data_IF_583102627177
#
_entry.id   IF_583102627177
#
_cell.length_a   1.000
_cell.length_b   1.000
_cell.length_c   1.000
_cell.angle_alpha   90.00
_cell.angle_beta   90.00
_cell.angle_gamma   90.00
#
_symmetry.space_group_name_H-M   'P 1'
#
loop_
_entity.id
_entity.type
_entity.pdbx_description
1 polymer ?
#
# COMPACT_ATOMS: atom_id res chain seq x y z
N UNK A 1 -7.31 -5.53 9.18
CA UNK A 1 -7.82 -6.44 9.64
C UNK A 1 -6.90 -8.08 9.24
N UNK A 2 -6.10 -8.22 9.26
CA UNK A 2 -4.86 -9.69 9.17
C UNK A 2 -4.73 -10.32 10.45
N UNK A 3 -4.17 -11.77 10.38
CA UNK A 3 -4.49 -12.13 11.46
C UNK A 3 -3.24 -11.98 12.28
N UNK A 4 -2.29 -11.53 11.57
CA UNK A 4 -0.71 -11.07 12.18
C UNK A 4 -0.67 -9.38 12.58
N UNK A 5 -1.98 -8.84 12.38
CA UNK A 5 -2.29 -7.41 13.26
C UNK A 5 -3.60 -6.84 13.04
N UNK A 6 -4.76 -7.33 13.68
CA UNK A 6 -6.02 -6.72 13.15
C UNK A 6 -6.17 -5.58 13.98
N UNK A 7 -6.53 -4.27 13.63
CA UNK A 7 -6.85 -3.10 14.17
C UNK A 7 -8.11 -3.20 15.29
N UNK A 8 -8.12 -2.52 16.58
CA UNK A 8 -9.17 -2.22 17.55
C UNK A 8 -9.54 -0.89 17.19
N UNK A 9 -11.08 -0.55 16.90
CA UNK A 9 -11.86 0.14 16.58
C UNK A 9 -11.37 0.96 18.14
N UNK A 10 -11.26 2.41 17.84
CA UNK A 10 -11.22 3.12 19.16
C UNK A 10 -12.53 4.05 19.21
N UNK A 11 -13.10 4.41 18.35
CA UNK A 11 -14.59 5.14 18.55
C UNK A 11 -15.96 4.54 17.94
N UNK A 12 -16.53 5.60 18.19
CA UNK A 12 -18.06 4.63 17.75
C UNK A 12 -18.98 3.72 18.17
N UNK A 13 -19.82 3.41 17.37
CA UNK A 13 -20.92 1.99 18.19
C UNK A 13 -20.07 0.75 17.86
N UNK A 14 -18.92 0.45 17.29
CA UNK A 14 -17.77 -0.96 17.43
C UNK A 14 -16.83 -0.62 18.66
N UNK A 15 -16.95 0.64 19.38
CA UNK A 15 -15.35 0.95 19.67
C UNK A 15 -14.94 -0.26 20.93
N UNK A 16 -13.98 -0.96 20.82
CA UNK A 16 -13.03 -2.10 21.72
C UNK A 16 -13.54 -3.78 20.89
N UNK A 17 -14.05 -3.24 19.74
CA UNK A 17 -13.92 -4.20 18.75
C UNK A 17 -12.95 -4.69 17.55
N UNK A 18 -12.70 -5.84 16.97
CA UNK A 18 -11.76 -5.34 15.71
C UNK A 18 -12.08 -4.93 14.79
N UNK A 19 -11.27 -4.89 13.52
CA UNK A 19 -11.69 -4.25 12.16
C UNK A 19 -12.68 -5.89 11.86
N UNK A 20 -11.53 -7.14 11.63
CA UNK A 20 -11.98 -8.23 11.09
C UNK A 20 -13.62 -8.70 11.66
N UNK A 21 -13.51 -8.86 13.11
CA UNK A 21 -14.62 -9.13 13.82
C UNK A 21 -16.04 -8.48 13.31
N UNK A 22 -15.42 -6.94 13.03
CA UNK A 22 -17.22 -5.99 12.77
C UNK A 22 -17.07 -6.33 10.62
N UNK A 23 -15.89 -6.34 10.43
CA UNK A 23 -16.31 -6.90 9.13
C UNK A 23 -17.34 -8.30 8.82
N UNK A 24 -17.16 -9.44 9.67
CA UNK A 24 -17.68 -10.65 9.66
C UNK A 24 -18.87 -10.47 9.68
N UNK A 25 -19.07 -10.33 11.10
CA UNK A 25 -20.72 -9.47 11.93
C UNK A 25 -21.40 -8.42 10.84
N UNK A 26 -20.92 -7.77 10.38
CA UNK A 26 -21.67 -6.54 9.91
C UNK A 26 -21.47 -6.35 8.06
N UNK A 27 -21.54 -7.56 7.61
CA UNK A 27 -21.19 -7.63 6.12
C UNK A 27 -21.93 -6.65 5.52
N UNK A 28 -22.89 -5.38 5.92
CA UNK A 28 -23.72 -4.47 5.50
C UNK A 28 -22.91 -3.27 5.53
N UNK A 29 -22.16 -2.88 6.26
CA UNK A 29 -21.35 -1.82 6.71
C UNK A 29 -19.94 -2.00 5.33
N UNK A 30 -20.29 -2.62 4.91
CA UNK A 30 -18.88 -2.71 3.68
C UNK A 30 -19.67 -3.23 2.76
N UNK A 31 -20.80 -3.14 2.17
CA UNK A 31 -21.63 -3.31 1.21
C UNK A 31 -21.60 -4.36 0.55
N UNK A 32 -21.96 -5.74 1.72
CA UNK A 32 -22.03 -7.19 1.48
C UNK A 32 -20.90 -7.71 0.07
N UNK A 33 -19.60 -7.08 0.42
CA UNK A 33 -18.86 -7.96 -0.62
C UNK A 33 -18.47 -9.25 -0.13
N UNK A 34 -18.14 -10.09 -1.22
CA UNK A 34 -18.00 -11.41 -0.99
C UNK A 34 -16.78 -12.26 -0.72
N UNK A 35 -15.48 -11.56 -0.26
CA UNK A 35 -14.29 -11.83 0.67
C UNK A 35 -14.54 -12.23 1.90
N UNK A 36 -13.40 -13.51 2.03
CA UNK A 36 -13.68 -13.90 3.24
C UNK A 36 -13.17 -13.17 4.40
N UNK A 37 -11.94 -12.41 3.97
CA UNK A 37 -11.55 -11.29 5.06
C UNK A 37 -11.78 -10.19 4.41
N UNK A 38 -11.18 -9.13 5.00
CA UNK A 38 -11.24 -7.36 4.80
C UNK A 38 -10.06 -7.45 3.70
N UNK A 39 -10.54 -7.13 2.21
CA UNK A 39 -10.08 -7.18 1.84
C UNK A 39 -8.31 -6.19 1.35
N UNK A 40 -8.53 -4.93 1.82
CA UNK A 40 -7.57 -4.22 1.77
C UNK A 40 -6.72 -3.83 3.39
N UNK A 41 -5.59 -3.71 3.33
CA UNK A 41 -4.55 -2.55 4.31
C UNK A 41 -3.80 -1.74 3.76
N UNK A 42 -4.03 -0.79 5.37
CA UNK A 42 -3.50 0.34 4.79
C UNK A 42 -1.94 0.18 5.69
N UNK A 43 -0.98 0.66 5.29
CA UNK A 43 -0.07 1.32 6.69
C UNK A 43 0.82 2.24 6.28
N UNK A 44 1.12 2.07 7.72
CA UNK A 44 2.60 3.85 7.43
C UNK A 44 3.67 3.31 8.00
N UNK A 45 4.81 2.74 7.17
CA UNK A 45 5.74 2.43 7.28
C UNK A 45 6.39 3.58 7.51
N UNK A 46 7.59 3.82 8.69
CA UNK A 46 8.76 4.98 9.02
C UNK A 46 10.05 3.43 9.08
N UNK A 47 10.81 3.73 7.46
CA UNK A 47 11.82 3.01 7.59
C UNK A 47 13.02 3.17 8.65
N UNK A 48 13.46 3.17 9.26
CA UNK A 48 14.36 3.43 10.28
C UNK A 48 16.19 2.29 9.40
N UNK A 49 15.60 1.73 8.80
CA UNK A 49 16.90 0.68 7.65
C UNK A 49 16.11 -0.01 6.37
N UNK A 50 16.73 -0.04 5.71
CA UNK A 50 16.67 -0.78 4.76
C UNK A 50 15.42 -2.14 4.68
N UNK A 51 14.69 -2.04 4.08
CA UNK A 51 14.02 -3.16 4.36
C UNK A 51 14.29 -4.32 3.24
N UNK A 52 14.14 -5.57 3.27
CA UNK A 52 13.95 -6.71 2.10
C UNK A 52 13.94 -5.96 0.82
N UNK A 53 14.81 -6.67 0.04
CA UNK A 53 14.83 -6.62 -1.52
C UNK A 53 13.42 -7.97 -1.49
N UNK A 54 12.06 -7.62 -2.03
CA UNK A 54 10.90 -8.52 -2.36
C UNK A 54 10.17 -8.37 -3.62
N UNK A 55 9.75 -9.28 -4.05
CA UNK A 55 8.83 -9.66 -4.51
C UNK A 55 7.09 -10.12 -4.30
N UNK A 56 6.31 -9.94 -4.76
CA UNK A 56 4.98 -10.32 -3.74
C UNK A 56 4.08 -11.23 -5.12
N UNK A 57 3.45 -12.52 -4.77
CA UNK A 57 2.78 -13.01 -5.92
C UNK A 57 1.39 -12.21 -6.57
N UNK A 58 1.14 -13.09 -7.56
CA UNK A 58 -0.41 -12.70 -8.02
C UNK A 58 -1.25 -13.70 -7.63
N UNK A 59 -2.73 -13.70 -7.07
CA UNK A 59 -3.70 -14.12 -6.53
C UNK A 59 -3.53 -15.48 -7.14
N UNK A 60 -3.45 -16.15 -8.24
CA UNK A 60 -3.63 -17.40 -8.66
C UNK A 60 -2.08 -18.58 -8.22
N UNK A 61 -1.49 -17.38 -8.01
CA UNK A 61 0.50 -17.74 -7.14
C UNK A 61 0.34 -18.28 -6.21
N UNK A 62 -0.13 -17.38 -5.18
CA UNK A 62 -0.66 -17.16 -3.99
C UNK A 62 -2.12 -18.28 -3.31
N UNK A 63 -2.80 -18.02 -4.23
CA UNK A 63 -3.34 -19.82 -3.70
C UNK A 63 -3.40 -20.47 -4.10
N UNK A 64 -2.48 -20.98 -4.51
CA UNK A 64 -2.02 -22.51 -5.31
C UNK A 64 -0.69 -22.95 -4.31
N UNK A 65 -0.21 -21.94 -3.82
CA UNK A 65 1.33 -22.27 -2.98
C UNK A 65 1.14 -21.70 -1.53
N UNK A 66 0.49 -20.47 -1.06
CA UNK A 66 0.51 -20.67 -0.21
C UNK A 66 -1.20 -19.96 0.99
N UNK A 67 -2.30 -20.56 0.30
CA UNK A 67 -3.69 -20.51 0.52
C UNK A 67 -4.36 -19.10 0.93
N UNK A 68 -3.55 -17.93 0.20
CA UNK A 68 -3.86 -16.80 0.31
C UNK A 68 -4.49 -15.90 -0.28
N UNK A 69 -4.23 -14.45 -0.82
CA UNK A 69 -4.65 -13.85 -1.95
C UNK A 69 -2.75 -13.54 -2.74
N UNK A 70 -2.90 -12.74 -3.50
CA UNK A 70 -1.69 -12.28 -3.87
C UNK A 70 -1.78 -10.81 -3.62
N UNK A 71 -0.08 -10.09 -3.75
CA UNK A 71 -0.04 -8.70 -3.23
C UNK A 71 0.22 -7.65 -4.29
N UNK A 72 -0.72 -6.79 -4.87
CA UNK A 72 -0.59 -5.81 -5.40
C UNK A 72 -0.95 -4.35 -4.50
N UNK A 73 -0.03 -3.50 -4.47
CA UNK A 73 0.16 -2.35 -3.69
C UNK A 73 0.72 -1.48 -3.98
N UNK A 74 0.58 -0.10 -3.62
CA UNK A 74 0.98 1.18 -4.02
C UNK A 74 1.53 1.71 -2.88
N UNK A 75 2.35 2.91 -3.41
CA UNK A 75 3.44 3.45 -2.15
C UNK A 75 3.02 5.19 -2.66
N UNK A 76 3.22 5.74 -1.41
CA UNK A 76 2.92 7.48 -1.56
C UNK A 76 4.18 7.79 -0.58
N UNK A 77 5.23 8.64 -1.26
CA UNK A 77 5.79 9.27 0.01
C UNK A 77 5.34 10.55 0.78
N UNK A 78 5.23 10.05 2.28
CA UNK A 78 4.40 10.97 2.86
C UNK A 78 5.81 11.93 3.24
N UNK A 79 7.26 11.73 3.60
CA UNK A 79 8.57 11.74 3.48
C UNK A 79 9.40 11.24 3.30
N UNK A 80 10.80 11.78 2.98
CA UNK A 80 12.16 11.25 3.23
C UNK A 80 12.88 12.18 3.38
N UNK A 81 14.22 11.41 4.35
CA UNK A 81 15.54 12.05 4.25
C UNK A 81 16.09 12.28 2.79
N UNK A 82 17.01 13.72 3.28
CA UNK A 82 17.83 13.38 2.07
C UNK A 82 18.48 13.13 1.51
N UNK A 83 18.30 12.65 -0.27
CA UNK A 83 19.42 10.86 -0.90
C UNK A 83 18.70 10.00 -0.04
N UNK A 84 17.48 10.07 0.04
CA UNK A 84 17.03 8.23 -0.01
C UNK A 84 16.73 7.89 -1.21
N UNK A 85 16.96 6.76 -0.95
CA UNK A 85 16.68 5.94 -2.62
C UNK A 85 15.64 4.77 -2.00
N UNK A 86 14.70 4.39 -3.63
CA UNK A 86 14.17 3.07 -3.48
C UNK A 86 14.32 2.71 -4.32
N UNK A 87 13.98 0.91 -4.59
CA UNK A 87 14.40 -0.29 -5.19
C UNK A 87 12.93 -0.07 -6.15
N UNK A 88 12.65 -0.19 -7.27
CA UNK A 88 11.91 -0.49 -7.92
C UNK A 88 11.72 -0.56 -9.16
N UNK A 89 12.03 -2.24 -9.60
CA UNK A 89 11.80 -3.09 -10.62
C UNK A 89 13.44 -3.61 -10.56
N UNK A 90 13.94 -3.97 -12.15
CA UNK A 90 15.13 -4.52 -12.28
C UNK A 90 15.47 -4.86 -13.61
N UNK A 91 17.03 -4.56 -14.11
CA UNK A 91 17.04 -4.25 -15.29
C UNK A 91 17.57 -5.68 -16.20
N UNK A 92 17.34 -6.92 -15.46
CA UNK A 92 17.20 -8.08 -16.55
C UNK A 92 16.32 -7.66 -17.57
N UNK A 93 16.46 -8.41 -18.69
CA UNK A 93 15.66 -8.29 -19.89
C UNK A 93 14.83 -9.71 -20.07
N UNK A 94 15.55 -10.73 -19.81
CA UNK A 94 14.91 -12.57 -19.68
C UNK A 94 15.42 -13.16 -18.40
N UNK A 95 14.15 -14.08 -17.95
CA UNK A 95 14.50 -14.51 -16.92
C UNK A 95 15.69 -15.20 -16.40
N UNK A 96 16.92 -16.17 -17.86
CA UNK A 96 17.77 -16.22 -17.50
C UNK A 96 19.22 -15.23 -16.76
N UNK A 97 18.68 -14.04 -17.61
CA UNK A 97 19.50 -13.10 -17.00
C UNK A 97 19.12 -12.60 -15.56
N UNK A 98 17.88 -12.58 -14.74
CA UNK A 98 17.32 -12.22 -13.71
C UNK A 98 18.12 -13.68 -13.23
N UNK A 99 17.81 -14.92 -13.18
CA UNK A 99 18.73 -16.46 -12.42
C UNK A 99 20.20 -15.87 -12.41
N UNK A 100 20.90 -15.60 -13.27
CA UNK A 100 22.13 -15.14 -13.46
C UNK A 100 22.64 -13.87 -12.75
N UNK A 101 22.10 -13.54 -12.21
CA UNK A 101 22.41 -12.04 -11.31
C UNK A 101 22.00 -12.46 -9.92
N UNK A 102 21.01 -13.28 -9.42
CA UNK A 102 20.37 -13.63 -8.39
C UNK A 102 21.45 -14.68 -8.10
N UNK A 103 21.73 -15.60 -8.50
CA UNK A 103 22.68 -16.73 -8.30
C UNK A 103 24.14 -16.52 -8.39
N UNK A 104 24.13 -15.06 -8.91
CA UNK A 104 26.09 -14.52 -8.61
C UNK A 104 26.16 -13.44 -7.45
N UNK A 105 25.06 -13.25 -7.10
CA UNK A 105 24.79 -12.20 -5.28
C UNK A 105 25.27 -10.88 -6.39
N UNK A 106 24.47 -10.73 -7.61
CA UNK A 106 24.87 -9.43 -8.55
C UNK A 106 24.09 -8.36 -8.31
N UNK A 107 23.39 -7.82 -7.07
CA UNK A 107 22.23 -7.70 -7.13
C UNK A 107 22.30 -5.69 -7.34
N UNK A 108 24.08 -5.35 -7.07
CA UNK A 108 24.09 -4.03 -8.03
C UNK A 108 23.34 -3.48 -8.79
N UNK A 109 23.98 -4.18 -10.27
CA UNK A 109 23.63 -4.40 -11.70
C UNK A 109 22.14 -4.68 -11.96
N UNK A 110 21.63 -5.57 -10.90
CA UNK A 110 20.07 -6.01 -10.93
C UNK A 110 19.36 -4.87 -10.66
N UNK A 111 19.24 -4.50 -9.59
CA UNK A 111 17.98 -3.53 -9.22
C UNK A 111 18.08 -2.19 -9.29
N UNK A 112 16.92 -1.91 -10.08
CA UNK A 112 17.19 -0.40 -10.77
C UNK A 112 16.64 0.63 -9.30
N UNK A 113 17.82 1.19 -8.58
CA UNK A 113 17.92 2.39 -7.64
C UNK A 113 17.53 3.55 -8.41
N UNK A 114 16.97 4.39 -7.31
CA UNK A 114 16.53 6.19 -7.60
C UNK A 114 16.40 7.18 -6.39
N UNK A 115 16.79 8.40 -6.72
CA UNK A 115 16.61 8.88 -5.76
C UNK A 115 14.73 9.05 -5.23
N UNK A 116 13.99 9.57 -4.17
CA UNK A 116 12.69 9.65 -4.34
C UNK A 116 12.72 10.79 -3.18
N UNK A 117 11.37 11.65 -3.56
CA UNK A 117 10.95 12.79 -2.44
C UNK A 117 9.95 12.29 -2.04
N UNK A 118 9.12 13.48 -1.48
CA UNK A 118 7.91 13.72 -0.74
C UNK A 118 7.04 14.15 -2.34
N UNK A 119 5.87 13.26 -1.86
CA UNK A 119 4.95 13.41 -3.13
C UNK A 119 4.78 12.60 -4.66
N UNK A 120 6.31 11.71 -4.53
CA UNK A 120 5.86 10.27 -5.27
C UNK A 120 5.30 9.70 -4.87
N UNK A 121 4.71 8.57 -6.33
CA UNK A 121 3.81 7.44 -5.96
C UNK A 121 4.43 6.57 -6.82
N UNK A 122 4.05 5.50 -6.47
CA UNK A 122 4.78 4.23 -6.76
C UNK A 122 3.32 3.17 -7.02
N UNK A 123 3.34 2.79 -8.16
CA UNK A 123 2.18 1.33 -8.02
C UNK A 123 3.34 0.29 -8.32
N UNK A 124 2.75 -0.91 -7.60
CA UNK A 124 3.54 -2.13 -7.55
C UNK A 124 2.40 -3.28 -7.33
N UNK A 125 2.61 -3.64 -9.21
CA UNK A 125 1.97 -4.79 -9.26
C UNK A 125 2.74 -6.07 -9.13
N UNK A 126 1.58 -7.49 -8.40
CA UNK A 126 2.67 -8.52 -7.99
C UNK A 126 3.38 -8.70 -9.19
N UNK A 127 4.41 -9.70 -8.82
CA UNK A 127 5.85 -9.59 -9.77
C UNK A 127 7.10 -8.51 -10.15
N UNK A 128 6.93 -7.56 -9.76
CA UNK A 128 7.50 -6.09 -9.25
C UNK A 128 8.54 -6.36 -8.37
N UNK A 129 9.75 -6.48 -8.20
CA UNK A 129 10.96 -6.46 -7.51
C UNK A 129 10.68 -5.07 -6.43
N UNK A 130 10.73 -4.95 -5.60
CA UNK A 130 11.06 -3.49 -5.04
C UNK A 130 11.75 -4.04 -3.77
N UNK A 131 11.95 -2.56 -3.10
CA UNK A 131 12.13 -2.29 -1.53
C UNK A 131 12.15 -0.79 -0.85
N UNK A 132 11.94 -0.61 -0.08
CA UNK A 132 12.08 0.73 1.08
C UNK A 132 13.02 0.53 1.60
N UNK A 133 13.85 1.83 1.17
CA UNK A 133 15.02 2.07 1.74
C UNK A 133 15.20 3.05 2.60
N UNK A 134 16.41 3.15 3.53
CA UNK A 134 15.68 3.49 4.87
C UNK A 134 15.95 5.46 4.84
N UNK A 135 15.56 5.84 5.84
CA UNK A 135 14.93 7.25 5.68
C UNK A 135 13.38 7.36 4.99
N UNK A 136 12.55 6.52 4.60
CA UNK A 136 11.71 6.65 3.79
C UNK A 136 10.26 6.65 4.68
N UNK A 137 9.29 7.70 4.50
CA UNK A 137 7.69 7.51 5.29
C UNK A 137 7.05 7.52 4.45
N UNK A 138 6.33 6.20 4.25
CA UNK A 138 5.48 5.63 3.28
C UNK A 138 4.46 5.39 3.80
N UNK A 139 3.13 5.63 2.57
CA UNK A 139 2.15 5.44 2.90
C UNK A 139 1.82 4.18 1.99
N UNK A 140 1.44 3.39 2.21
CA UNK A 140 1.42 1.84 1.68
C UNK A 140 -0.08 1.50 1.41
N UNK A 141 -0.85 1.02 0.66
CA UNK A 141 -2.28 0.77 0.49
C UNK A 141 -1.88 -0.59 -0.49
N UNK A 142 -2.46 -1.53 -0.09
CA UNK A 142 -2.20 -2.90 -0.76
C UNK A 142 -3.56 -3.93 -0.67
N UNK A 143 -3.62 -5.02 -1.30
CA UNK A 143 -4.53 -6.07 -0.86
C UNK A 143 -4.16 -6.92 0.46
N UNK A 144 -5.33 -7.24 0.95
CA UNK A 144 -4.83 -8.09 2.70
C UNK A 144 -4.19 -8.96 2.80
N UNK A 145 -2.67 -9.17 2.49
CA UNK A 145 -1.96 -10.31 2.25
C UNK A 145 -0.53 -9.60 2.95
N UNK A 146 0.02 -10.64 3.39
CA UNK A 146 1.46 -11.01 3.84
C UNK A 146 2.63 -11.79 3.27
N UNK A 147 1.90 -11.84 2.10
CA UNK A 147 3.08 -12.79 1.58
C UNK A 147 4.47 -12.50 1.08
N UNK A 148 5.61 -12.33 1.77
CA UNK A 148 6.76 -11.59 0.94
C UNK A 148 7.36 -12.65 0.35
N UNK A 149 7.80 -12.99 -0.86
CA UNK A 149 9.50 -13.44 -1.26
C UNK A 149 10.36 -12.75 -0.86
N UNK A 150 11.48 -13.05 -0.45
CA UNK A 150 12.44 -12.35 0.22
C UNK A 150 13.63 -12.57 -1.53
N UNK A 151 13.87 -11.76 -1.81
CA UNK A 151 15.00 -11.82 -2.86
C UNK A 151 16.81 -11.68 -2.77
N UNK A 152 16.40 -10.40 -1.54
CA UNK A 152 17.86 -10.22 -0.97
C UNK A 152 17.59 -9.36 0.17
N UNK A 153 18.76 -9.45 1.31
CA UNK A 153 18.14 -9.01 2.45
C UNK A 153 20.09 -8.50 2.88
N UNK A 154 21.10 -7.90 2.13
CA UNK A 154 22.11 -7.18 2.46
C UNK A 154 22.96 -7.87 3.03
N UNK A 155 22.96 -9.50 3.09
CA UNK A 155 23.28 -10.55 4.07
C UNK A 155 23.30 -9.91 5.78
N UNK A 156 22.28 -9.29 6.13
CA UNK A 156 22.27 -8.97 7.30
C UNK A 156 21.91 -10.35 8.44
N UNK A 157 22.97 -10.44 9.51
CA UNK A 157 22.65 -11.15 10.27
C UNK A 157 21.84 -10.67 11.48
N UNK A 158 20.84 -11.48 12.26
CA UNK A 158 20.60 -11.34 13.84
C UNK A 158 21.63 -11.54 14.46
N UNK A 159 21.26 -11.35 15.73
CA UNK A 159 22.17 -11.30 17.05
C UNK A 159 22.65 -12.60 17.34
N UNK A 160 22.22 -13.64 16.98
CA UNK A 160 22.79 -15.43 16.39
C UNK A 160 23.88 -15.58 15.70
N UNK A 161 23.82 -14.70 15.08
CA UNK A 161 24.46 -14.68 13.52
C UNK A 161 23.84 -15.36 12.52
N UNK A 162 22.61 -15.65 12.25
CA UNK A 162 21.61 -16.27 11.22
C UNK A 162 21.28 -14.95 10.12
N UNK A 163 21.75 -15.64 9.01
CA UNK A 163 20.50 -14.54 7.87
C UNK A 163 19.35 -14.88 7.93
N UNK A 164 18.55 -13.99 7.07
CA UNK A 164 16.63 -14.19 7.56
C UNK A 164 16.93 -15.18 5.93
N UNK A 165 16.07 -16.40 6.10
CA UNK A 165 15.65 -16.74 4.49
C UNK A 165 15.25 -16.12 3.91
N UNK A 166 16.02 -16.49 2.23
CA UNK A 166 15.94 -16.02 1.07
C UNK A 166 14.91 -16.97 0.65
N UNK A 167 13.72 -16.36 -0.20
CA UNK A 167 12.71 -17.17 -1.34
C UNK A 167 12.76 -17.10 -2.76
N UNK A 168 14.65 -17.55 -2.88
CA UNK A 168 15.03 -17.25 -4.07
C UNK A 168 14.20 -18.02 -5.40
N UNK A 169 13.60 -18.79 -5.42
CA UNK A 169 12.88 -20.46 -6.25
C UNK A 169 11.39 -19.19 -6.52
N UNK A 170 11.07 -19.34 -5.36
CA UNK A 170 9.74 -18.20 -5.56
C UNK A 170 9.77 -17.13 -6.06
N UNK A 171 10.48 -16.40 -5.50
CA UNK A 171 11.10 -14.77 -6.03
C UNK A 171 11.19 -14.77 -7.80
N UNK A 172 11.99 -15.99 -8.53
CA UNK A 172 12.20 -16.30 -9.49
C UNK A 172 10.86 -16.68 -10.29
N UNK A 173 10.20 -17.44 -9.74
CA UNK A 173 9.12 -18.20 -10.50
C UNK A 173 8.11 -16.81 -11.05
N UNK A 174 7.77 -15.94 -9.43
CA UNK A 174 6.73 -14.35 -9.55
C UNK A 174 7.28 -13.73 -10.13
N UNK A 175 8.58 -13.16 -10.51
CA UNK A 175 9.37 -11.63 -11.06
C UNK A 175 8.66 -11.66 -12.23
N UNK A 176 7.97 -10.61 -12.49
CA UNK A 176 7.69 -9.84 -14.12
C UNK A 176 9.14 -9.96 -14.77
N UNK A 177 9.45 -10.45 -15.78
CA UNK A 177 10.55 -10.30 -16.74
C UNK A 177 9.94 -9.95 -18.18
N UNK A 178 10.69 -8.48 -18.39
CA UNK A 178 11.63 -7.11 -18.27
C UNK A 178 10.32 -6.51 -17.51
N UNK A 179 10.78 -5.99 -16.44
CA UNK A 179 10.12 -4.78 -15.56
C UNK A 179 9.12 -4.28 -16.69
N UNK A 180 8.70 -3.44 -15.78
CA UNK A 180 8.12 -2.20 -16.74
C UNK A 180 7.00 -1.44 -15.70
N UNK A 181 7.82 0.02 -15.97
CA UNK A 181 6.82 0.88 -14.49
C UNK A 181 6.01 1.16 -15.13
N UNK A 182 5.13 1.97 -14.29
CA UNK A 182 3.78 2.13 -14.40
C UNK A 182 3.85 3.55 -14.70
N UNK A 183 2.80 3.75 -15.41
CA UNK A 183 2.92 4.58 -16.39
C UNK A 183 1.74 6.01 -15.52
N UNK A 184 2.60 7.20 -15.34
CA UNK A 184 2.14 8.37 -14.00
C UNK A 184 0.83 9.06 -15.26
N UNK A 185 1.16 8.75 -16.13
CA UNK A 185 0.18 9.86 -17.37
C UNK A 185 -1.21 9.41 -16.92
N UNK A 186 -1.42 8.30 -16.59
CA UNK A 186 -2.75 7.54 -16.09
C UNK A 186 -3.24 8.40 -15.29
N UNK A 187 -2.95 9.25 -14.19
CA UNK A 187 -3.45 9.84 -13.06
C UNK A 187 -3.94 11.17 -13.38
N UNK A 188 -5.19 10.91 -13.08
CA UNK A 188 -5.78 11.76 -13.35
C UNK A 188 -6.13 13.07 -12.03
N UNK A 189 -6.04 14.89 -12.19
CA UNK A 189 -6.33 15.30 -11.39
C UNK A 189 -7.54 16.28 -11.76
N UNK A 190 -8.53 16.43 -10.90
CA UNK A 190 -9.43 17.36 -10.79
C UNK A 190 -9.56 18.44 -9.97
N UNK A 191 -10.59 19.45 -10.27
CA UNK A 191 -10.65 20.33 -9.44
C UNK A 191 -11.85 20.18 -8.76
N UNK A 192 -12.15 20.34 -7.27
CA UNK A 192 -13.47 19.88 -6.54
C UNK A 192 -13.23 21.45 -5.83
N UNK A 193 -14.74 21.11 -5.27
CA UNK A 193 -15.60 22.60 -4.42
C UNK A 193 -14.27 23.56 -4.07
N UNK A 194 -13.31 22.89 -2.98
CA UNK A 194 -12.16 23.61 -2.55
C UNK A 194 -11.04 22.65 -2.53
N UNK A 195 -10.14 22.35 -3.13
CA UNK A 195 -9.06 22.28 -3.41
C UNK A 195 -9.20 21.29 -4.64
N UNK A 196 -8.51 20.10 -4.78
CA UNK A 196 -7.79 19.08 -5.59
C UNK A 196 -8.23 17.43 -5.50
N UNK A 197 -8.63 16.94 -6.41
CA UNK A 197 -8.65 15.33 -6.13
C UNK A 197 -7.60 15.01 -7.44
N UNK A 198 -6.98 14.01 -6.99
CA UNK A 198 -6.04 13.04 -7.77
C UNK A 198 -5.90 11.55 -7.70
N UNK A 199 -6.31 11.22 -8.43
CA UNK A 199 -6.83 9.66 -8.90
C UNK A 199 -4.86 9.15 -8.93
N UNK A 200 -4.18 8.85 -8.02
CA UNK A 200 -3.21 8.36 -8.22
C UNK A 200 -2.94 6.90 -8.68
N UNK A 201 -4.13 5.97 -8.68
CA UNK A 201 -4.28 4.59 -9.60
C UNK A 201 -5.51 4.23 -9.27
N UNK A 202 -5.91 3.44 -10.20
CA UNK A 202 -7.36 2.47 -10.30
C UNK A 202 -7.02 1.22 -10.91
N UNK A 203 -7.13 -0.04 -10.20
CA UNK A 203 -6.68 -1.22 -10.79
C UNK A 203 -7.77 -2.11 -10.14
N UNK A 204 -8.24 -3.07 -10.48
CA UNK A 204 -8.82 -4.34 -10.03
C UNK A 204 -8.71 -4.65 -8.72
N UNK A 205 -7.67 -4.18 -7.73
CA UNK A 205 -7.82 -4.80 -6.40
C UNK A 205 -7.90 -3.25 -5.68
N UNK A 206 -7.63 -2.29 -6.09
CA UNK A 206 -7.79 -0.75 -5.53
C UNK A 206 -8.05 0.29 -5.88
N UNK A 207 -8.42 1.59 -5.47
CA UNK A 207 -8.15 3.01 -5.83
C UNK A 207 -8.03 3.51 -4.91
N UNK A 208 -6.59 4.23 -5.22
CA UNK A 208 -6.36 5.05 -4.04
C UNK A 208 -6.39 6.58 -4.92
N UNK A 209 -7.27 7.74 -4.04
CA UNK A 209 -7.28 9.16 -4.25
C UNK A 209 -6.27 9.81 -3.34
N UNK A 210 -5.92 10.74 -3.49
CA UNK A 210 -5.55 12.28 -2.61
C UNK A 210 -6.06 12.94 -2.73
N UNK A 211 -6.65 13.58 -1.82
CA UNK A 211 -7.51 15.06 -2.13
C UNK A 211 -6.59 15.70 -0.88
N UNK A 212 -6.52 17.48 -1.49
CA UNK A 212 -6.06 18.64 -1.36
C UNK A 212 -7.02 19.34 -1.12
N UNK A 213 -7.71 19.80 0.57
CA UNK A 213 -8.65 20.96 0.80
C UNK A 213 -8.28 21.87 1.35
N UNK A 214 -8.61 22.83 0.91
CA UNK A 214 -8.77 24.02 1.75
C UNK A 214 -10.61 24.89 2.47
N UNK A 215 -10.97 23.48 3.02
CA UNK A 215 -12.28 23.91 2.89
C UNK A 215 -13.44 23.24 2.75
N UNK A 216 -14.23 23.69 3.02
CA UNK A 216 -15.78 22.76 2.85
C UNK A 216 -15.63 21.71 1.43
N UNK A 217 -15.90 20.57 1.84
CA UNK A 217 -15.60 20.05 0.43
C UNK A 217 -17.04 18.37 0.67
N UNK A 218 -17.74 17.89 -0.03
CA UNK A 218 -18.35 16.81 -0.24
C UNK A 218 -17.77 15.56 -1.33
N UNK A 219 -17.64 14.42 -0.50
CA UNK A 219 -16.93 13.37 -0.57
C UNK A 219 -17.94 12.07 -1.08
N UNK A 220 -18.27 12.13 -2.42
CA UNK A 220 -19.33 10.98 -2.78
C UNK A 220 -18.50 9.79 -2.23
N UNK A 221 -19.48 8.38 -1.60
CA UNK A 221 -19.34 7.33 -1.20
C UNK A 221 -19.54 5.74 -2.17
N UNK A 222 -19.90 5.60 -3.55
CA UNK A 222 -20.12 5.30 -4.38
C UNK A 222 -19.54 3.44 -4.37
N UNK A 223 -18.71 3.12 -3.63
CA UNK A 223 -18.17 2.35 -3.01
C UNK A 223 -18.29 1.29 -2.07
N UNK A 224 -18.14 0.25 -1.76
CA UNK A 224 -18.77 -1.03 -0.62
C UNK A 224 -18.12 -0.17 0.88
N UNK A 225 -16.63 0.71 0.70
CA UNK A 225 -16.44 1.48 1.99
C UNK A 225 -15.63 2.24 1.37
N UNK A 226 -15.10 2.92 2.37
CA UNK A 226 -13.63 3.94 2.03
C UNK A 226 -12.75 3.87 3.30
N UNK A 227 -11.71 3.87 3.28
CA UNK A 227 -10.85 3.77 3.65
C UNK A 227 -9.93 5.34 4.19
N UNK A 228 -10.36 5.79 4.97
CA UNK A 228 -9.68 7.53 4.85
C UNK A 228 -8.84 7.88 5.84
N UNK A 229 -7.07 8.50 5.41
CA UNK A 229 -6.60 8.52 6.21
C UNK A 229 -6.43 9.78 6.09
N UNK A 230 -5.65 10.76 7.46
CA UNK A 230 -5.81 12.35 7.26
C UNK A 230 -4.19 12.24 7.39
N UNK A 231 -3.45 12.56 6.10
CA UNK A 231 -1.83 12.72 6.19
C UNK A 231 -1.22 13.93 6.19
N UNK A 232 -1.97 15.17 6.14
CA UNK A 232 -2.00 16.11 6.87
C UNK A 232 -2.66 17.39 6.78
N UNK A 233 -2.25 18.16 8.14
CA UNK A 233 -3.47 19.28 8.44
C UNK A 233 -4.22 18.50 9.52
N UNK A 234 -5.51 19.74 9.65
CA UNK A 234 -6.68 19.19 10.34
C UNK A 234 -7.59 19.69 9.66
N UNK A 235 -9.02 19.42 10.24
CA UNK A 235 -10.35 19.96 10.04
C UNK A 235 -11.56 19.21 10.87
N UNK A 236 -12.27 19.08 10.35
CA UNK A 236 -13.67 17.78 10.72
C UNK A 236 -14.16 16.99 9.44
N UNK A 237 -14.69 16.07 9.94
CA UNK A 237 -15.27 15.23 9.06
C UNK A 237 -16.46 14.84 9.79
N UNK A 238 -17.64 14.96 9.30
CA UNK A 238 -19.40 15.14 9.55
C UNK A 238 -19.23 15.73 10.99
N UNK A 239 -18.57 16.74 11.20
CA UNK A 239 -18.97 17.47 12.27
C UNK A 239 -17.90 17.23 13.28
N UNK A 240 -16.79 16.12 13.14
CA UNK A 240 -16.50 15.87 14.06
C UNK A 240 -14.95 15.42 14.02
N UNK A 241 -14.20 16.63 14.38
CA UNK A 241 -12.21 16.80 14.65
C UNK A 241 -11.60 15.74 14.11
N UNK A 242 -10.72 15.95 13.20
CA UNK A 242 -9.67 14.97 12.72
C UNK A 242 -8.46 16.01 12.42
N UNK A 243 -7.72 15.33 12.86
CA UNK A 243 -5.75 15.75 12.10
C UNK A 243 -5.26 14.90 11.87
N UNK A 244 -3.86 15.35 11.12
CA UNK A 244 -3.26 14.20 11.06
C UNK A 244 -2.56 13.16 12.20
N UNK A 245 -2.85 11.94 11.23
CA UNK A 245 -2.25 10.65 11.81
C UNK A 245 -3.79 9.82 12.31
N UNK A 246 -4.92 10.62 12.14
CA UNK A 246 -6.47 9.90 12.01
C UNK A 246 -6.61 9.46 11.03
N UNK A 247 -7.45 7.75 11.17
CA UNK A 247 -7.38 6.89 10.25
C UNK A 247 -9.25 6.35 10.25
N UNK A 248 -10.43 6.48 10.13
CA UNK A 248 -11.16 5.54 9.70
C UNK A 248 -12.05 4.92 8.43
N UNK A 249 -12.85 4.25 8.53
CA UNK A 249 -13.76 3.63 8.04
C UNK A 249 -14.87 4.53 7.34
N UNK A 250 -15.33 4.94 5.95
CA UNK A 250 -16.68 5.28 5.87
C UNK A 250 -17.28 4.03 5.29
N UNK A 251 -18.61 4.00 5.94
CA UNK A 251 -19.61 2.42 5.49
C UNK A 251 -19.90 2.74 4.42
N UNK A 252 -20.95 1.75 4.12
CA UNK A 252 -21.54 1.40 2.56
C UNK A 252 -23.18 2.55 2.77
N UNK A 253 -23.27 2.61 3.74
CA UNK A 253 -24.65 3.57 4.24
C UNK A 253 -24.58 5.09 3.80
N UNK A 254 -23.19 5.48 4.26
CA UNK A 254 -22.81 6.65 4.15
C UNK A 254 -22.34 6.77 2.62
N UNK A 255 -23.24 7.48 1.92
CA UNK A 255 -23.41 7.79 0.37
C UNK A 255 -22.40 9.01 0.27
N UNK A 256 -22.38 9.87 0.83
CA UNK A 256 -21.40 11.24 1.27
C UNK A 256 -20.90 11.41 2.22
N UNK A 257 -20.00 12.40 2.07
CA UNK A 257 -19.16 12.53 3.68
C UNK A 257 -18.60 14.04 3.59
N UNK A 258 -18.89 14.73 4.34
CA UNK A 258 -18.77 16.31 5.05
C UNK A 258 -17.50 16.32 5.27
N UNK A 259 -16.30 17.07 4.86
CA UNK A 259 -15.02 17.77 4.95
C UNK A 259 -15.20 18.93 5.20
N UNK A 260 -14.67 19.14 6.16
CA UNK A 260 -14.26 21.03 6.61
C UNK A 260 -12.84 21.20 7.25
N UNK A 261 -11.82 21.80 6.34
CA UNK A 261 -10.63 22.71 6.97
C UNK A 261 -9.69 22.23 5.87
N UNK A 262 -8.77 22.56 6.34
CA UNK A 262 -7.24 22.35 5.67
C UNK A 262 -6.26 21.07 6.34
N UNK A 263 -6.62 20.02 4.88
CA UNK A 263 -6.31 18.90 4.93
C UNK A 263 -5.77 18.53 3.76
N UNK A 264 -4.96 17.22 3.72
CA UNK A 264 -4.23 16.23 2.70
C UNK A 264 -4.93 15.06 3.50
N UNK A 265 -5.69 14.16 1.92
CA UNK A 265 -6.64 12.69 2.53
C UNK A 265 -6.42 11.95 1.70
N UNK A 266 -6.00 10.74 2.09
CA UNK A 266 -5.81 9.54 0.85
C UNK A 266 -7.51 8.99 1.06
N UNK A 267 -8.11 8.42 0.38
CA UNK A 267 -8.79 7.82 0.47
C UNK A 267 -8.82 6.30 -0.44
N UNK A 268 -8.34 4.86 0.19
CA UNK A 268 -8.75 3.78 -0.59
C UNK A 268 -9.63 3.27 -0.53
N UNK A 269 -10.43 2.85 -1.75
CA UNK A 269 -11.30 2.08 -1.99
C UNK A 269 -10.75 0.65 -2.72
N UNK A 270 -12.13 -0.30 -2.81
CA UNK A 270 -12.03 -1.78 -3.58
C UNK A 270 -12.11 -0.51 -5.26
#
# INVERSE_FOLDING_TARGET
AHPNGDNTIKEGEFKGQTLSKVFDEHRELFGNIKDKQFPLLVKIIDACNDLSVQVHPNDEYAALHENSLGKTECWYVLDCKEDTKMVMGHHAKTKEELVKAIENDDYDHLLNKFDIKKGDFFYIPSGTIHAICKGSLIYEAQQSSDITYRVYDYHRKDKDGNERQLHVKQSIDVTTVPYKPYDLAKQVEETIENGTRKELVSSNYLTLNKYDMTGYNKVKNDKPFQLVSIIEGQGTVEGKEVRKGDHFVVCSDQKEVDFDGTMTVMICTL
#
